data_IF_017152120344
#
_entry.id   IF_017152120344
#
_cell.length_a   1.000
_cell.length_b   1.000
_cell.length_c   1.000
_cell.angle_alpha   90.00
_cell.angle_beta   90.00
_cell.angle_gamma   90.00
#
_symmetry.space_group_name_H-M   'P 1'
#
loop_
_entity.id
_entity.type
_entity.pdbx_description
1 polymer ?
#
# COMPACT_ATOMS: atom_id res chain seq x y z
N UNK A 1 2.75 -5.28 -28.16
CA UNK A 1 2.84 -4.29 -28.12
C UNK A 1 1.70 -3.91 -27.02
N UNK A 2 1.71 -3.09 -26.17
CA UNK A 2 0.35 -2.70 -26.00
C UNK A 2 -0.02 -1.52 -26.76
N UNK A 3 -1.60 -1.56 -27.04
CA UNK A 3 -2.30 -0.50 -28.03
C UNK A 3 -2.11 1.39 -27.76
N UNK A 4 -0.80 2.06 -28.94
CA UNK A 4 -0.59 3.13 -28.09
C UNK A 4 -1.65 3.78 -28.62
N UNK A 5 -2.08 5.28 -28.14
CA UNK A 5 -2.90 6.20 -28.37
C UNK A 5 -4.54 5.56 -28.73
N UNK A 6 -5.19 6.14 -30.19
CA UNK A 6 -5.89 5.27 -30.50
C UNK A 6 -6.51 4.33 -30.34
N UNK A 7 -6.03 3.20 -30.01
CA UNK A 7 -6.46 1.77 -29.65
C UNK A 7 -6.39 1.53 -28.24
N UNK A 8 -6.23 2.52 -27.23
CA UNK A 8 -6.53 2.56 -25.84
C UNK A 8 -7.84 3.35 -25.86
N UNK A 9 -8.72 2.51 -25.14
CA UNK A 9 -10.18 2.75 -25.09
C UNK A 9 -10.23 3.66 -23.31
N UNK A 10 -9.50 4.27 -22.82
CA UNK A 10 -9.67 5.39 -21.72
C UNK A 10 -8.95 6.53 -22.56
N UNK A 11 -8.03 6.53 -23.57
CA UNK A 11 -7.67 7.52 -24.15
C UNK A 11 -9.15 8.02 -25.46
N UNK A 12 -9.67 7.16 -25.61
CA UNK A 12 -10.62 7.45 -26.93
C UNK A 12 -12.04 7.94 -25.87
N UNK A 13 -12.16 7.67 -24.75
CA UNK A 13 -12.71 8.17 -23.71
C UNK A 13 -12.78 9.93 -23.14
N UNK A 14 -11.44 9.79 -22.47
CA UNK A 14 -10.48 11.25 -22.34
C UNK A 14 -11.08 11.75 -23.28
N UNK A 15 -10.77 12.01 -24.85
CA UNK A 15 -11.14 12.89 -26.42
C UNK A 15 -12.46 12.90 -25.96
N UNK A 16 -13.62 12.52 -25.54
CA UNK A 16 -15.01 12.36 -25.67
C UNK A 16 -15.38 12.60 -24.40
N UNK A 17 -15.02 13.59 -23.61
CA UNK A 17 -15.41 13.56 -21.74
C UNK A 17 -17.11 13.71 -21.88
N UNK A 18 -17.41 14.40 -22.65
CA UNK A 18 -19.25 14.58 -23.02
C UNK A 18 -19.76 12.75 -22.34
N UNK A 19 -19.34 11.97 -23.11
CA UNK A 19 -19.86 10.49 -22.88
C UNK A 19 -19.40 10.09 -21.46
N UNK A 20 -18.18 10.81 -20.68
CA UNK A 20 -17.97 10.86 -19.07
C UNK A 20 -19.58 11.16 -18.32
N UNK A 21 -19.40 10.49 -17.00
CA UNK A 21 -20.48 10.77 -15.70
C UNK A 21 -18.89 11.87 -15.02
N UNK A 22 -17.89 12.80 -15.37
CA UNK A 22 -17.03 13.38 -14.44
C UNK A 22 -17.81 13.78 -13.08
N UNK A 23 -17.10 13.24 -12.21
CA UNK A 23 -17.54 13.79 -10.72
C UNK A 23 -16.47 14.57 -10.15
N UNK A 24 -15.33 14.80 -10.69
CA UNK A 24 -13.90 15.59 -10.73
C UNK A 24 -12.79 15.53 -11.22
N UNK A 25 -12.32 16.70 -11.26
CA UNK A 25 -10.76 16.81 -12.16
C UNK A 25 -10.27 17.94 -11.64
N UNK A 26 -8.57 17.61 -11.96
CA UNK A 26 -7.76 18.69 -11.53
C UNK A 26 -7.13 18.46 -12.89
N UNK A 27 -5.79 19.56 -12.96
CA UNK A 27 -5.19 19.76 -14.33
C UNK A 27 -4.71 18.33 -14.98
N UNK A 28 -4.45 17.54 -14.22
CA UNK A 28 -4.07 15.75 -15.29
C UNK A 28 -4.64 14.67 -14.83
N UNK A 29 -5.97 14.86 -14.23
CA UNK A 29 -6.94 13.70 -14.16
C UNK A 29 -8.17 13.93 -14.44
N UNK A 30 -9.14 12.95 -14.36
CA UNK A 30 -10.49 12.91 -14.26
C UNK A 30 -10.70 12.01 -13.53
N UNK A 31 -11.80 12.19 -13.07
CA UNK A 31 -12.12 11.00 -12.09
C UNK A 31 -14.05 11.02 -12.11
N UNK A 32 -14.72 10.06 -12.76
CA UNK A 32 -15.78 9.30 -13.57
C UNK A 32 -16.50 8.59 -12.94
N UNK A 33 -17.69 8.42 -13.20
CA UNK A 33 -18.42 7.05 -12.51
C UNK A 33 -17.95 5.72 -13.39
N UNK A 34 -18.22 4.50 -13.24
CA UNK A 34 -17.77 3.56 -14.34
C UNK A 34 -18.92 3.04 -14.83
N UNK A 35 -19.29 2.79 -15.83
CA UNK A 35 -20.22 2.20 -16.11
C UNK A 35 -20.71 0.89 -16.16
N UNK A 36 -19.63 0.21 -16.22
CA UNK A 36 -19.92 -1.37 -15.47
C UNK A 36 -19.89 -1.76 -14.02
N UNK A 37 -20.25 -0.82 -13.25
CA UNK A 37 -19.67 -0.66 -11.60
C UNK A 37 -19.93 -2.09 -11.36
N UNK A 38 -18.72 -2.34 -10.06
CA UNK A 38 -18.43 -2.91 -8.96
C UNK A 38 -19.33 -2.34 -7.84
N UNK A 39 -19.89 -1.77 -7.53
CA UNK A 39 -20.02 -0.99 -6.36
C UNK A 39 -20.86 0.83 -6.44
N UNK A 40 -21.92 1.02 -5.80
CA UNK A 40 -22.16 2.27 -5.54
C UNK A 40 -21.80 3.28 -5.45
N UNK A 41 -21.26 3.99 -6.36
CA UNK A 41 -20.71 4.75 -6.85
C UNK A 41 -19.16 4.41 -6.87
N UNK A 42 -18.76 3.65 -7.90
CA UNK A 42 -17.43 3.01 -8.16
C UNK A 42 -17.22 4.07 -9.58
N UNK A 43 -15.51 4.46 -8.83
CA UNK A 43 -15.00 5.73 -10.06
C UNK A 43 -13.72 5.33 -10.19
N UNK A 44 -13.62 5.71 -11.14
CA UNK A 44 -12.12 5.53 -11.78
C UNK A 44 -11.50 7.11 -11.69
N UNK A 45 -10.39 6.83 -11.46
CA UNK A 45 -9.47 8.51 -11.36
C UNK A 45 -8.22 8.01 -12.02
N UNK A 46 -8.12 8.68 -13.30
CA UNK A 46 -7.66 7.86 -14.76
C UNK A 46 -7.05 9.34 -15.04
N UNK A 47 -5.29 9.44 -15.41
CA UNK A 47 -4.53 10.46 -16.20
C UNK A 47 -4.64 10.97 -17.57
N UNK A 48 -5.55 11.87 -17.96
CA UNK A 48 -5.82 12.33 -18.98
C UNK A 48 -4.26 12.34 -20.32
N UNK A 49 -3.16 12.89 -19.87
CA UNK A 49 -2.27 11.49 -20.76
C UNK A 49 -2.46 9.70 -20.86
N UNK A 50 -2.08 9.89 -21.98
CA UNK A 50 -1.48 8.35 -21.73
C UNK A 50 -0.48 7.97 -20.76
N UNK A 51 -0.77 7.13 -20.08
CA UNK A 51 0.26 6.59 -18.75
C UNK A 51 -0.23 4.62 -18.66
N UNK A 52 0.75 4.03 -19.16
CA UNK A 52 0.48 2.41 -19.05
C UNK A 52 0.11 2.15 -17.67
N UNK A 53 0.87 2.62 -17.02
CA UNK A 53 1.10 2.37 -15.14
C UNK A 53 1.18 3.49 -14.22
N UNK A 54 0.53 3.36 -12.90
CA UNK A 54 0.96 4.64 -11.56
C UNK A 54 2.10 4.92 -11.97
N UNK A 55 3.27 3.36 -12.48
CA UNK A 55 4.90 3.92 -12.15
C UNK A 55 4.90 5.11 -13.11
N UNK A 56 4.51 5.48 -13.92
CA UNK A 56 4.77 6.39 -15.12
C UNK A 56 4.67 7.81 -14.14
N UNK A 57 3.69 8.34 -13.48
CA UNK A 57 3.41 9.50 -12.42
C UNK A 57 5.00 9.72 -12.26
N UNK A 58 4.79 11.62 -12.36
CA UNK A 58 6.15 12.33 -11.58
C UNK A 58 5.33 12.17 -9.96
N UNK A 59 6.33 12.65 -9.37
CA UNK A 59 5.68 12.95 -7.62
C UNK A 59 4.41 13.73 -7.77
N UNK A 60 4.37 14.68 -8.31
CA UNK A 60 3.38 15.63 -8.32
C UNK A 60 1.80 15.41 -9.19
N UNK A 61 2.12 14.51 -9.99
CA UNK A 61 1.01 13.60 -10.26
C UNK A 61 0.33 12.82 -9.17
N UNK A 62 1.43 11.62 -8.71
CA UNK A 62 1.11 10.75 -7.73
C UNK A 62 0.00 11.86 -6.40
N UNK A 63 0.59 13.47 -5.86
CA UNK A 63 -0.01 13.95 -5.04
C UNK A 63 -1.66 14.59 -5.61
N UNK A 64 -1.27 14.95 -6.47
CA UNK A 64 -2.98 14.97 -7.13
C UNK A 64 -3.75 13.92 -7.28
N UNK A 65 -3.59 12.96 -8.08
CA UNK A 65 -4.17 11.66 -7.81
C UNK A 65 -4.74 11.45 -6.90
N UNK A 66 -3.82 11.56 -5.77
CA UNK A 66 -4.61 10.66 -4.20
C UNK A 66 -5.49 11.76 -3.60
N UNK A 67 -4.84 13.08 -3.86
CA UNK A 67 -5.72 14.21 -3.39
C UNK A 67 -7.19 14.49 -4.02
N UNK A 68 -7.02 13.66 -5.49
CA UNK A 68 -8.46 13.20 -6.25
C UNK A 68 -9.45 12.22 -5.49
N UNK A 69 -8.85 11.70 -5.21
CA UNK A 69 -9.06 10.13 -4.57
C UNK A 69 -9.80 10.05 -3.21
N UNK A 70 -9.47 11.51 -2.36
CA UNK A 70 -9.61 11.74 -0.84
C UNK A 70 -10.91 12.61 -1.20
N UNK A 71 -11.03 13.24 -2.36
CA UNK A 71 -12.29 14.18 -2.63
C UNK A 71 -13.33 13.19 -3.40
N UNK A 72 -13.45 12.41 -4.05
CA UNK A 72 -14.12 11.23 -4.70
C UNK A 72 -14.39 10.42 -3.18
N UNK A 73 -13.85 9.92 -2.20
CA UNK A 73 -14.08 9.50 -0.87
C UNK A 73 -15.08 10.46 -0.01
N UNK A 74 -14.79 11.43 -0.24
CA UNK A 74 -15.55 12.32 0.63
C UNK A 74 -16.89 12.90 -0.28
N UNK A 75 -17.08 12.79 -1.45
CA UNK A 75 -18.23 12.82 -2.39
C UNK A 75 -18.93 11.61 -1.98
N UNK A 76 -18.20 10.52 -1.95
CA UNK A 76 -19.14 9.05 -1.77
C UNK A 76 -19.99 9.29 -0.68
N UNK A 77 -18.81 9.74 0.24
CA UNK A 77 -19.60 9.73 2.19
C UNK A 77 -20.61 10.52 1.89
N UNK A 78 -20.73 11.62 1.92
CA UNK A 78 -21.53 12.68 1.81
C UNK A 78 -22.94 12.71 1.27
N UNK A 79 -22.65 12.33 -0.46
CA UNK A 79 -23.03 12.58 -1.26
C UNK A 79 -24.50 11.28 -1.61
N UNK A 80 -23.85 9.83 -1.41
CA UNK A 80 -24.56 8.35 -1.56
C UNK A 80 -24.65 8.20 0.08
N UNK A 81 -23.75 8.81 1.25
CA UNK A 81 -23.97 7.91 2.21
C UNK A 81 -22.99 6.88 2.41
N UNK A 82 -22.12 6.17 2.09
CA UNK A 82 -21.55 5.73 1.98
C UNK A 82 -20.73 5.39 3.57
N UNK A 83 -20.47 4.08 4.41
CA UNK A 83 -20.24 4.21 5.23
C UNK A 83 -18.50 3.85 5.69
N UNK A 84 -17.74 3.41 4.18
CA UNK A 84 -16.23 3.46 4.20
C UNK A 84 -15.97 3.21 2.48
N UNK A 85 -14.90 3.26 2.27
CA UNK A 85 -14.23 3.09 0.82
C UNK A 85 -12.98 2.04 0.46
N UNK A 86 -13.23 1.34 -0.28
CA UNK A 86 -12.02 0.35 -0.45
C UNK A 86 -11.15 0.99 -1.83
N UNK A 87 -10.17 1.40 -1.79
CA UNK A 87 -8.97 2.05 -2.91
C UNK A 87 -8.32 1.00 -3.65
N UNK A 88 -8.37 0.51 -4.83
CA UNK A 88 -7.04 -0.30 -5.31
C UNK A 88 -6.70 0.34 -6.45
N UNK A 89 -5.08 0.04 -6.66
CA UNK A 89 -4.21 0.28 -7.68
C UNK A 89 -3.66 -0.95 -7.93
N UNK A 90 -3.90 -1.64 -9.69
CA UNK A 90 -3.39 -2.73 -9.78
C UNK A 90 -2.23 -2.54 -10.82
N UNK A 91 -1.11 -2.91 -10.84
CA UNK A 91 0.24 -2.47 -11.41
C UNK A 91 0.68 -4.08 -11.83
N UNK A 92 0.69 -3.85 -13.59
CA UNK A 92 0.84 -4.77 -14.58
C UNK A 92 0.25 -6.58 -14.30
N UNK A 93 -0.16 -7.08 -15.70
CA UNK A 93 -0.99 -8.16 -15.75
C UNK A 93 -0.80 -9.27 -14.19
N UNK A 94 0.27 -9.34 -13.71
CA UNK A 94 0.33 -10.10 -12.28
C UNK A 94 -0.70 -9.70 -11.32
N UNK A 95 -0.36 -8.23 -11.28
CA UNK A 95 -1.17 -7.42 -10.45
C UNK A 95 -2.47 -7.14 -10.69
N UNK A 96 -3.25 -8.01 -11.90
CA UNK A 96 -4.38 -8.23 -11.74
C UNK A 96 -4.64 -6.40 -12.93
N UNK A 97 -3.79 -5.80 -13.33
CA UNK A 97 -4.19 -4.57 -14.17
C UNK A 97 -4.86 -4.83 -15.65
N UNK A 98 -5.97 -4.75 -16.08
CA UNK A 98 -6.86 -5.24 -17.27
C UNK A 98 -6.56 -4.32 -18.22
N UNK A 99 -6.19 -3.07 -18.64
CA UNK A 99 -6.16 -1.94 -19.37
C UNK A 99 -5.14 -1.16 -19.39
N UNK A 100 -4.12 -1.63 -20.48
CA UNK A 100 -2.96 -0.55 -20.85
C UNK A 100 -2.64 0.93 -20.63
N UNK A 101 -3.59 1.62 -19.42
CA UNK A 101 -3.56 2.94 -18.94
C UNK A 101 -3.98 3.50 -17.83
N UNK A 102 -3.38 3.53 -16.64
CA UNK A 102 -3.00 3.96 -15.37
C UNK A 102 -4.74 4.14 -15.43
N UNK A 103 -4.72 3.30 -13.93
CA UNK A 103 -6.36 3.87 -12.88
C UNK A 103 -6.19 3.53 -11.68
N UNK A 104 -6.81 4.63 -10.94
CA UNK A 104 -6.83 3.96 -9.13
C UNK A 104 -8.62 3.99 -9.41
N UNK A 105 -9.07 3.02 -8.39
CA UNK A 105 -10.48 2.58 -8.79
C UNK A 105 -11.11 2.93 -7.04
N UNK A 106 -11.91 3.60 -6.95
CA UNK A 106 -12.65 4.25 -5.64
C UNK A 106 -13.89 2.79 -5.92
N UNK A 107 -13.99 2.14 -4.59
CA UNK A 107 -15.20 1.50 -4.30
C UNK A 107 -16.06 2.05 -3.17
N UNK A 108 -16.84 2.75 -2.90
CA UNK A 108 -17.62 3.28 -1.51
C UNK A 108 -18.27 1.80 -0.90
N UNK A 109 -18.44 1.44 0.28
CA UNK A 109 -18.80 0.25 1.21
C UNK A 109 -19.56 1.23 1.87
N UNK A 110 -21.01 0.19 1.99
CA UNK A 110 -21.91 0.63 2.43
C UNK A 110 -22.41 -0.75 3.70
N UNK A 111 -22.72 -0.75 5.03
CA UNK A 111 -22.75 -1.57 5.58
C UNK A 111 -23.94 -2.79 5.14
N UNK A 112 -24.86 -1.86 4.02
CA UNK A 112 -25.98 -2.79 3.65
C UNK A 112 -25.57 -3.71 2.81
N UNK A 113 -24.40 -3.85 2.02
CA UNK A 113 -23.80 -4.96 1.33
C UNK A 113 -23.20 -5.99 2.11
N UNK A 114 -23.21 -7.27 0.88
CA UNK A 114 -23.54 -8.41 1.81
C UNK A 114 -21.81 -8.85 1.92
N UNK A 115 -20.94 -8.01 1.08
CA UNK A 115 -19.66 -7.92 1.19
C UNK A 115 -18.87 -7.06 2.12
N UNK A 116 -20.13 -6.57 2.86
CA UNK A 116 -19.43 -5.09 3.81
C UNK A 116 -18.44 -5.47 4.49
N UNK A 117 -17.17 -4.88 4.58
CA UNK A 117 -15.78 -5.04 5.55
C UNK A 117 -14.82 -6.11 5.06
N UNK A 118 -15.43 -6.85 3.91
CA UNK A 118 -14.58 -7.51 3.53
C UNK A 118 -13.57 -6.96 2.68
N UNK A 119 -12.00 -6.98 2.99
CA UNK A 119 -10.75 -6.38 2.52
C UNK A 119 -10.98 -6.76 0.98
N UNK A 120 -10.35 -6.09 -0.22
CA UNK A 120 -10.15 -6.37 -1.50
C UNK A 120 -8.60 -7.25 -1.46
N UNK A 121 -7.94 -7.27 -0.50
CA UNK A 121 -6.69 -8.42 -0.25
C UNK A 121 -6.91 -9.74 0.06
N UNK A 122 -8.49 -10.08 0.17
CA UNK A 122 -9.16 -11.43 1.07
C UNK A 122 -8.89 -12.43 0.04
N UNK A 123 -8.69 -12.31 -1.09
CA UNK A 123 -8.02 -13.37 -2.20
C UNK A 123 -7.04 -13.83 -1.49
N UNK A 124 -5.76 -13.54 -1.24
CA UNK A 124 -4.48 -14.02 -0.69
C UNK A 124 -4.52 -14.91 0.70
N UNK A 125 -4.13 -16.06 0.36
CA UNK A 125 -3.97 -16.97 1.24
C UNK A 125 -2.96 -16.41 2.36
N UNK A 126 -3.41 -16.64 3.78
CA UNK A 126 -2.01 -16.68 4.66
C UNK A 126 -0.73 -17.65 4.22
N UNK A 127 0.70 -17.25 4.13
CA UNK A 127 1.69 -18.01 3.69
C UNK A 127 3.16 -17.84 4.88
N UNK A 128 2.48 -18.63 5.81
CA UNK A 128 3.51 -18.98 7.15
C UNK A 128 4.40 -19.05 6.61
N UNK A 129 5.24 -19.85 5.91
CA UNK A 129 5.97 -20.09 5.32
C UNK A 129 7.32 -19.08 5.12
N UNK A 130 6.62 -18.19 5.20
CA UNK A 130 7.34 -16.94 4.23
C UNK A 130 7.99 -16.23 5.66
N UNK A 131 7.00 -17.03 7.01
CA UNK A 131 7.93 -15.50 8.33
C UNK A 131 9.23 -16.37 8.61
N UNK A 132 9.37 -17.69 8.25
CA UNK A 132 10.89 -18.27 8.18
C UNK A 132 11.87 -16.97 7.44
N UNK A 133 12.06 -16.17 5.99
CA UNK A 133 12.44 -15.62 5.02
C UNK A 133 12.29 -14.03 5.24
N UNK A 134 11.27 -13.48 5.85
CA UNK A 134 11.93 -12.24 6.33
C UNK A 134 13.11 -11.54 5.91
N UNK A 135 14.15 -12.04 7.09
CA UNK A 135 15.57 -11.38 6.50
C UNK A 135 15.91 -11.53 5.01
N UNK A 136 16.00 -13.15 4.56
CA UNK A 136 16.40 -12.79 3.46
C UNK A 136 15.86 -11.70 2.01
N UNK A 137 14.39 -11.92 2.25
CA UNK A 137 13.26 -11.04 1.45
C UNK A 137 13.64 -9.80 2.07
N UNK A 138 13.84 -9.31 3.13
CA UNK A 138 14.10 -7.84 3.10
C UNK A 138 15.68 -7.88 2.06
N UNK A 139 16.43 -8.22 2.62
CA UNK A 139 17.72 -8.06 1.80
C UNK A 139 17.61 -8.05 0.53
N UNK A 140 17.07 -9.07 -0.33
CA UNK A 140 16.63 -9.09 -1.51
C UNK A 140 16.07 -7.49 -1.79
N UNK A 141 15.43 -7.48 -1.48
CA UNK A 141 14.68 -5.52 -1.39
C UNK A 141 15.63 -4.41 -1.25
N UNK A 142 16.31 -4.43 -0.51
CA UNK A 142 16.70 -3.96 -0.14
C UNK A 142 18.34 -3.78 -0.51
N UNK A 143 18.49 -4.47 -1.93
CA UNK A 143 19.77 -4.42 -2.38
C UNK A 143 19.58 -3.62 -3.63
N UNK A 144 18.43 -3.19 -3.99
CA UNK A 144 17.82 -2.41 -5.38
C UNK A 144 17.81 -0.85 -4.67
N UNK A 145 18.81 -0.34 -4.95
CA UNK A 145 18.30 1.26 -4.80
C UNK A 145 17.18 1.88 -6.00
N UNK A 146 16.15 2.86 -5.27
CA UNK A 146 15.50 3.52 -5.89
C UNK A 146 15.40 4.58 -6.34
N UNK A 147 15.65 5.58 -7.10
CA UNK A 147 15.84 7.16 -7.56
C UNK A 147 14.08 7.03 -7.40
N UNK A 148 13.67 7.78 -6.73
CA UNK A 148 12.18 8.14 -7.01
C UNK A 148 12.03 9.62 -6.35
N UNK A 149 11.69 10.28 -7.05
CA UNK A 149 11.43 12.22 -6.29
C UNK A 149 12.93 12.38 -5.48
N UNK A 150 12.23 13.82 -4.74
CA UNK A 150 13.06 14.43 -3.54
C UNK A 150 12.71 13.50 -2.44
N UNK A 151 13.79 12.71 -2.05
CA UNK A 151 12.86 12.29 -0.26
C UNK A 151 12.42 13.30 0.75
N UNK A 152 11.22 13.16 1.07
CA UNK A 152 10.60 13.78 1.95
C UNK A 152 11.16 13.48 2.83
N UNK A 153 11.55 14.65 3.97
CA UNK A 153 11.80 15.21 5.27
C UNK A 153 10.78 14.16 6.06
N UNK A 154 11.12 13.21 7.06
CA UNK A 154 9.66 12.58 7.79
C UNK A 154 9.02 13.33 8.16
N UNK A 155 7.98 13.54 9.11
CA UNK A 155 7.17 14.18 9.60
C UNK A 155 8.33 14.21 11.06
N UNK A 156 8.24 14.98 12.14
CA UNK A 156 8.71 15.77 12.98
C UNK A 156 8.72 14.11 14.14
N UNK A 157 6.64 14.30 14.54
CA UNK A 157 6.57 12.70 15.17
C UNK A 157 6.78 11.51 14.04
N UNK A 158 7.50 10.98 13.27
CA UNK A 158 7.40 10.24 12.73
C UNK A 158 8.98 9.66 13.04
N UNK A 159 9.65 10.77 13.32
CA UNK A 159 11.21 10.49 13.59
C UNK A 159 11.55 9.34 15.05
N UNK A 160 10.69 9.90 15.70
CA UNK A 160 10.15 9.32 17.22
C UNK A 160 10.17 7.56 17.07
N UNK A 161 9.85 6.68 15.97
CA UNK A 161 9.92 5.54 15.83
C UNK A 161 10.79 5.21 15.45
N UNK A 162 12.06 5.75 14.64
CA UNK A 162 13.59 6.07 14.66
C UNK A 162 14.43 5.54 15.54
N UNK A 163 14.32 6.59 16.05
CA UNK A 163 15.04 6.78 17.29
C UNK A 163 14.76 5.46 18.67
N UNK A 164 13.43 4.99 19.26
CA UNK A 164 13.00 4.43 19.66
C UNK A 164 13.34 2.82 19.37
N UNK A 165 13.41 2.55 17.62
CA UNK A 165 13.97 1.54 17.46
C UNK A 165 15.82 1.11 17.89
N UNK A 166 16.72 1.99 17.35
CA UNK A 166 17.84 2.65 17.82
C UNK A 166 17.76 2.54 19.08
N UNK A 167 17.41 3.10 19.90
CA UNK A 167 17.51 2.45 21.49
C UNK A 167 17.87 1.66 22.30
N UNK A 168 16.46 0.70 21.20
CA UNK A 168 15.84 -0.76 22.06
C UNK A 168 17.00 -1.82 21.31
N UNK A 169 17.35 -1.46 20.21
CA UNK A 169 18.65 -2.14 19.66
C UNK A 169 19.65 -2.18 20.09
N UNK A 170 20.08 -1.05 20.82
CA UNK A 170 21.12 -0.90 21.63
C UNK A 170 21.16 -1.54 23.59
N UNK A 171 19.95 -1.40 23.81
CA UNK A 171 20.25 -2.35 24.82
C UNK A 171 19.49 -3.73 24.75
N UNK A 172 19.26 -4.05 23.93
CA UNK A 172 19.26 -5.78 23.56
C UNK A 172 20.72 -5.85 23.57
N UNK A 173 21.88 -5.24 22.95
CA UNK A 173 22.80 -5.65 23.06
C UNK A 173 23.31 -5.60 23.88
N UNK A 174 23.66 -4.40 24.87
CA UNK A 174 24.00 -4.52 26.15
C UNK A 174 23.61 -5.20 26.95
N UNK A 175 22.52 -5.66 27.04
CA UNK A 175 21.87 -6.83 27.94
C UNK A 175 22.34 -8.54 27.55
N UNK A 176 23.19 -8.22 26.31
CA UNK A 176 23.45 -9.68 25.45
C UNK A 176 24.50 -9.58 26.09
N UNK A 177 26.04 -8.39 26.25
CA UNK A 177 26.45 -8.55 26.17
C UNK A 177 27.34 -8.55 27.83
N UNK A 178 26.39 -8.24 28.68
CA UNK A 178 25.88 -8.20 30.03
C UNK A 178 25.85 -9.87 30.90
N UNK A 179 25.27 -10.46 29.67
CA UNK A 179 25.21 -12.08 30.18
C UNK A 179 26.19 -12.98 29.53
N UNK A 180 26.57 -12.56 28.42
CA UNK A 180 27.69 -12.96 28.45
C UNK A 180 29.06 -12.73 29.50
N UNK A 181 28.69 -11.60 29.62
CA UNK A 181 30.24 -11.82 30.95
C UNK A 181 29.97 -12.00 32.48
N UNK A 182 28.18 -12.38 32.48
CA UNK A 182 28.39 -13.42 34.06
C UNK A 182 28.37 -14.12 33.70
N UNK A 183 28.29 -14.87 32.02
CA UNK A 183 28.74 -16.51 31.86
C UNK A 183 29.92 -16.62 31.98
N UNK A 184 31.17 -16.17 31.52
CA UNK A 184 32.69 -16.23 31.80
C UNK A 184 33.34 -15.92 32.81
N UNK A 185 32.39 -15.69 33.96
CA UNK A 185 32.93 -15.06 35.32
C UNK A 185 32.26 -16.32 36.69
N UNK A 186 31.25 -17.26 36.11
CA UNK A 186 31.21 -18.37 37.17
C UNK A 186 32.10 -19.08 37.52
N UNK A 187 33.14 -18.53 38.33
CA UNK A 187 33.76 -20.13 38.73
C UNK A 187 32.78 -21.55 39.54
N UNK A 188 33.17 -22.64 38.71
CA UNK A 188 32.57 -23.90 39.32
C UNK A 188 33.01 -24.31 40.70
N UNK A 189 31.90 -23.67 41.70
CA UNK A 189 31.62 -24.34 43.17
C UNK A 189 30.87 -25.58 42.76
N UNK A 190 31.59 -26.76 43.00
CA UNK A 190 31.03 -27.89 43.36
C UNK A 190 30.83 -28.25 44.55
N UNK A 191 29.30 -28.60 44.75
CA UNK A 191 29.18 -29.76 45.68
C UNK A 191 27.89 -30.01 45.97
N UNK A 192 27.75 -31.45 46.19
CA UNK A 192 26.57 -32.10 46.10
C UNK A 192 25.46 -32.29 46.86
N UNK A 193 24.59 -32.52 46.34
CA UNK A 193 23.34 -34.03 46.80
C UNK A 193 22.78 -34.42 46.34
N UNK A 194 22.36 -35.14 45.67
CA UNK A 194 21.05 -36.38 45.15
C UNK A 194 20.00 -36.27 46.16
N UNK A 195 18.77 -35.98 45.66
CA UNK A 195 17.79 -36.29 46.75
C UNK A 195 16.62 -37.34 45.48
N UNK A 196 16.40 -38.13 46.16
CA UNK A 196 15.37 -39.08 45.98
C UNK A 196 14.10 -38.71 45.98
N UNK A 197 13.22 -38.72 44.94
CA UNK A 197 11.99 -38.75 45.77
C UNK A 197 10.92 -40.52 45.68
N UNK A 198 10.42 -39.87 47.11
CA UNK A 198 9.09 -40.91 47.03
C UNK A 198 8.10 -40.72 46.64
#
# INVERSE_FOLDING_TARGET
MPPQGDQCVYCQLIDNPQQLMIIGETENFYAWLEVQPRAKGHTQIVPKEHKESIMDYTPQEYDEAMSLVREVIVKAKKGLGADGASVTINIDEAGGQMLDHAYISVFPRFEEDENAGTPTGAIFQHREELADKLEELQGQMDSVDVEFGQPVEPHPESQKYREEQEQTEQTDTEEETQEKEKEENIEPKHQGKSFEWK
#
